data_IF_698770380932
#
_entry.id   IF_698770380932
#
_cell.length_a   1.000
_cell.length_b   1.000
_cell.length_c   1.000
_cell.angle_alpha   90.00
_cell.angle_beta   90.00
_cell.angle_gamma   90.00
#
_symmetry.space_group_name_H-M   'P 1'
#
loop_
_entity.id
_entity.type
_entity.pdbx_description
1 polymer ?
#
# COMPACT_ATOMS: atom_id res chain seq x y z
N UNK A 1 -4.01 -12.96 -34.68
CA UNK A 1 -2.86 -13.03 -33.49
C UNK A 1 -2.67 -13.55 -32.09
N UNK A 2 -2.16 -14.98 -32.35
CA UNK A 2 -2.38 -15.81 -31.20
C UNK A 2 -1.54 -15.45 -30.01
N UNK A 3 -2.31 -15.20 -28.99
CA UNK A 3 -1.94 -14.23 -27.58
C UNK A 3 -1.12 -15.69 -26.88
N UNK A 4 0.09 -15.33 -26.84
CA UNK A 4 0.73 -16.12 -26.32
C UNK A 4 1.35 -15.70 -24.43
N UNK A 5 0.64 -16.61 -23.41
CA UNK A 5 1.15 -16.43 -22.19
C UNK A 5 2.59 -16.92 -21.84
N UNK A 6 3.37 -16.06 -20.60
CA UNK A 6 4.35 -16.88 -20.75
C UNK A 6 4.60 -16.21 -19.11
N UNK A 7 5.79 -17.33 -19.11
CA UNK A 7 6.15 -16.87 -17.02
C UNK A 7 4.74 -17.10 -15.94
N UNK A 8 3.62 -18.11 -15.72
CA UNK A 8 3.01 -18.45 -14.84
C UNK A 8 3.25 -18.47 -13.81
N UNK A 9 2.82 -17.34 -12.45
CA UNK A 9 2.91 -17.51 -11.38
C UNK A 9 1.59 -17.44 -10.57
N UNK A 10 1.97 -18.52 -9.32
CA UNK A 10 0.84 -18.65 -8.27
C UNK A 10 1.78 -17.76 -7.27
N UNK A 11 0.51 -17.35 -6.24
CA UNK A 11 0.48 -16.04 -5.18
C UNK A 11 -0.23 -16.18 -4.31
N UNK A 12 -0.32 -16.14 -3.00
CA UNK A 12 -1.22 -15.90 -1.73
C UNK A 12 -0.59 -14.71 -1.07
N UNK A 13 -1.50 -14.11 -0.73
CA UNK A 13 -1.30 -12.15 0.13
C UNK A 13 -2.15 -12.66 1.07
N UNK A 14 -2.44 -13.84 1.63
CA UNK A 14 -3.17 -13.98 2.90
C UNK A 14 -4.59 -13.89 3.00
N UNK A 15 -4.92 -13.65 1.82
CA UNK A 15 -6.62 -13.64 1.74
C UNK A 15 -6.75 -13.71 0.15
N UNK A 16 -6.47 -13.80 -0.83
CA UNK A 16 -6.65 -14.19 -2.46
C UNK A 16 -5.13 -14.93 -2.42
N UNK A 17 -5.62 -15.68 -3.69
CA UNK A 17 -5.10 -16.47 -4.45
C UNK A 17 -5.31 -15.77 -5.96
N UNK A 18 -3.63 -15.13 -6.14
CA UNK A 18 -3.17 -14.81 -8.07
C UNK A 18 -2.43 -15.59 -9.14
N UNK A 19 -3.19 -15.42 -9.98
CA UNK A 19 -2.68 -16.02 -11.07
C UNK A 19 -1.85 -14.90 -11.86
N UNK A 20 -0.37 -14.69 -11.90
CA UNK A 20 -0.13 -13.94 -13.05
C UNK A 20 0.76 -14.65 -14.22
N UNK A 21 0.33 -14.04 -15.05
CA UNK A 21 1.16 -14.24 -16.28
C UNK A 21 1.72 -13.21 -17.39
N UNK A 22 3.17 -13.43 -17.88
CA UNK A 22 3.40 -12.19 -18.66
C UNK A 22 3.09 -12.03 -19.92
N UNK A 23 2.52 -11.50 -21.00
CA UNK A 23 2.46 -11.14 -22.07
C UNK A 23 3.59 -9.94 -22.83
N UNK A 24 3.78 -10.41 -23.95
CA UNK A 24 4.42 -9.49 -25.14
C UNK A 24 3.24 -8.63 -25.56
N UNK A 25 3.46 -7.62 -26.35
CA UNK A 25 2.77 -6.48 -26.61
C UNK A 25 3.91 -5.80 -27.59
N UNK A 26 3.37 -5.30 -28.82
CA UNK A 26 4.31 -4.02 -29.31
C UNK A 26 3.77 -2.70 -28.71
N UNK A 27 4.88 -1.92 -28.52
CA UNK A 27 4.46 -0.45 -27.94
C UNK A 27 4.04 0.27 -29.13
N UNK A 28 3.10 1.11 -29.09
CA UNK A 28 2.61 1.75 -30.28
C UNK A 28 3.53 3.38 -30.19
N UNK A 29 4.44 3.46 -31.11
CA UNK A 29 4.87 4.89 -31.35
C UNK A 29 4.33 6.06 -31.15
N UNK A 30 4.73 6.82 -30.21
CA UNK A 30 3.69 8.19 -29.84
C UNK A 30 4.79 9.05 -30.07
N UNK A 31 4.33 10.44 -30.27
CA UNK A 31 4.88 11.68 -30.61
C UNK A 31 5.10 12.22 -29.40
N UNK A 32 5.82 12.82 -28.51
CA UNK A 32 6.38 13.89 -27.83
C UNK A 32 5.80 14.95 -28.11
N UNK A 33 5.30 16.19 -26.65
CA UNK A 33 4.88 17.28 -27.40
C UNK A 33 5.64 18.46 -27.26
N UNK A 34 7.41 17.73 -27.50
CA UNK A 34 8.33 19.17 -27.50
C UNK A 34 8.27 19.48 -26.06
N UNK A 35 7.22 19.46 -24.87
CA UNK A 35 6.94 20.07 -24.08
C UNK A 35 7.95 19.31 -23.13
N UNK A 36 8.29 20.53 -22.18
CA UNK A 36 8.87 20.08 -20.68
C UNK A 36 8.51 20.64 -19.58
N UNK A 37 8.30 19.11 -18.73
CA UNK A 37 7.54 19.79 -17.47
C UNK A 37 8.43 19.49 -15.95
N UNK A 38 8.12 20.61 -15.49
CA UNK A 38 8.69 20.04 -14.01
C UNK A 38 7.23 19.86 -13.15
N UNK A 39 8.34 18.69 -12.12
CA UNK A 39 7.59 18.15 -10.60
C UNK A 39 8.08 18.47 -10.03
N UNK A 40 7.07 19.00 -9.11
CA UNK A 40 7.29 19.37 -7.38
C UNK A 40 6.77 18.34 -6.75
N UNK A 41 7.37 17.90 -5.82
CA UNK A 41 6.64 17.21 -4.64
C UNK A 41 6.39 17.78 -3.40
N UNK A 42 5.38 17.61 -2.85
CA UNK A 42 4.79 18.18 -1.86
C UNK A 42 4.55 17.43 -0.16
N UNK A 43 4.43 17.77 0.84
CA UNK A 43 3.26 17.05 1.79
C UNK A 43 1.92 17.88 1.69
N UNK A 44 1.72 19.14 1.18
CA UNK A 44 0.67 19.95 1.51
C UNK A 44 0.22 18.96 0.08
N UNK A 45 0.09 19.23 -0.80
CA UNK A 45 -0.30 18.49 -1.87
C UNK A 45 0.74 17.60 -2.47
N UNK A 46 0.40 16.17 -3.31
CA UNK A 46 1.50 15.32 -3.74
C UNK A 46 2.30 15.72 -4.56
N UNK A 47 1.52 16.23 -5.57
CA UNK A 47 2.48 17.13 -5.98
C UNK A 47 2.13 18.21 -7.34
N UNK A 48 2.83 19.33 -7.68
CA UNK A 48 2.83 20.04 -8.26
C UNK A 48 3.29 20.15 -9.99
N UNK A 49 2.56 19.86 -11.14
CA UNK A 49 2.92 19.94 -12.39
C UNK A 49 2.58 21.43 -13.50
N UNK A 50 3.94 21.46 -13.74
CA UNK A 50 4.01 22.87 -14.65
C UNK A 50 2.87 22.92 -15.41
N UNK A 51 2.84 22.29 -16.33
CA UNK A 51 1.52 21.88 -17.28
C UNK A 51 -0.10 21.71 -16.63
N UNK A 52 -0.33 21.19 -15.83
CA UNK A 52 -1.22 21.29 -15.19
C UNK A 52 -1.63 22.07 -14.12
N UNK A 53 -2.73 22.78 -14.27
CA UNK A 53 -3.44 24.16 -13.51
C UNK A 53 -3.91 23.48 -12.17
N UNK A 54 -4.40 22.44 -11.47
CA UNK A 54 -4.73 21.72 -10.14
C UNK A 54 -3.56 20.71 -10.43
N UNK A 55 -2.92 21.01 -8.78
CA UNK A 55 -1.88 19.89 -7.93
C UNK A 55 -2.71 18.93 -7.92
N UNK A 56 -1.68 18.26 -7.46
CA UNK A 56 -2.39 16.24 -7.13
C UNK A 56 -2.67 16.72 -5.56
N UNK A 57 -3.76 16.34 -5.10
CA UNK A 57 -3.79 16.57 -3.76
C UNK A 57 -3.17 15.10 -2.93
N UNK A 58 -2.88 15.65 -1.75
CA UNK A 58 -2.27 14.45 -0.79
C UNK A 58 -3.52 13.70 -0.62
N UNK A 59 -3.38 12.53 -1.25
CA UNK A 59 -4.49 11.18 -0.46
C UNK A 59 -4.68 10.70 0.72
N UNK A 60 -3.23 11.18 1.51
CA UNK A 60 -3.30 10.52 3.06
C UNK A 60 -4.46 11.81 4.08
N UNK A 61 -4.76 12.62 3.09
CA UNK A 61 -5.47 13.93 4.01
C UNK A 61 -7.11 14.09 4.06
N UNK A 62 -7.30 12.60 2.86
CA UNK A 62 -8.86 12.38 2.55
C UNK A 62 -9.21 11.53 4.25
N UNK A 63 -10.53 11.89 4.55
CA UNK A 63 -11.17 11.46 5.33
C UNK A 63 -11.33 9.99 5.70
N UNK A 64 -11.15 8.92 4.81
CA UNK A 64 -11.12 7.94 4.87
C UNK A 64 -9.91 7.37 4.92
N UNK A 65 -8.80 7.53 4.71
CA UNK A 65 -7.13 7.32 4.95
C UNK A 65 -6.98 8.22 6.11
N UNK A 66 -7.45 9.33 6.59
CA UNK A 66 -7.53 9.04 8.17
C UNK A 66 -8.32 8.33 8.84
N UNK A 67 -9.59 7.98 8.65
CA UNK A 67 -10.48 7.58 9.57
C UNK A 67 -9.45 5.78 9.71
N UNK A 68 -9.23 5.50 8.43
CA UNK A 68 -8.18 4.10 8.28
C UNK A 68 -7.25 3.49 9.21
N UNK A 69 -6.28 5.07 8.98
CA UNK A 69 -5.03 4.75 10.13
C UNK A 69 -5.48 4.96 11.71
N UNK A 70 -6.80 5.83 11.85
CA UNK A 70 -7.53 6.10 13.31
C UNK A 70 -7.75 4.14 13.52
N UNK A 71 -8.43 3.49 12.59
CA UNK A 71 -8.73 2.02 13.14
C UNK A 71 -7.58 1.18 12.81
N UNK A 72 -6.34 1.44 12.55
CA UNK A 72 -5.18 0.71 12.31
C UNK A 72 -4.21 0.86 14.01
N UNK A 73 -4.22 2.18 14.07
CA UNK A 73 -3.39 2.79 15.53
C UNK A 73 -4.29 1.60 16.59
N UNK A 74 -5.65 1.85 16.53
CA UNK A 74 -6.52 1.05 17.77
C UNK A 74 -6.34 0.22 17.51
N UNK A 75 -6.23 -0.91 16.65
CA UNK A 75 -6.25 -2.57 16.29
C UNK A 75 -4.27 -2.86 16.74
N UNK A 76 -3.63 -1.83 16.68
CA UNK A 76 -2.27 -2.33 16.43
C UNK A 76 -2.04 -1.89 18.44
N UNK A 77 -2.86 -1.19 19.01
CA UNK A 77 -2.40 -1.36 20.61
C UNK A 77 -3.80 -2.17 20.99
N UNK A 78 -4.61 -2.87 20.46
CA UNK A 78 -5.09 -3.95 21.42
C UNK A 78 -4.42 -5.35 20.86
N UNK A 79 -3.47 -5.63 19.52
CA UNK A 79 -2.69 -6.74 19.54
C UNK A 79 -1.78 -6.44 20.96
N UNK A 80 -0.79 -5.01 20.66
CA UNK A 80 0.36 -4.65 21.63
C UNK A 80 -0.25 -5.58 23.09
N UNK A 81 -1.82 -4.49 23.75
CA UNK A 81 -2.19 -5.14 24.88
C UNK A 81 -2.62 -6.64 25.12
N UNK A 82 -2.59 -7.71 24.23
CA UNK A 82 -3.03 -8.73 23.83
C UNK A 82 -2.00 -9.82 23.97
N UNK A 83 -0.95 -9.08 23.74
CA UNK A 83 0.90 -9.99 23.51
C UNK A 83 1.09 -9.94 25.24
N UNK A 84 0.88 -8.13 25.75
CA UNK A 84 1.23 -8.06 26.94
C UNK A 84 0.59 -8.84 28.22
N UNK A 85 -0.70 -8.85 27.95
CA UNK A 85 -1.63 -10.13 28.86
C UNK A 85 -1.54 -11.69 28.79
N UNK A 86 -0.87 -11.82 27.60
CA UNK A 86 -0.48 -13.03 27.26
C UNK A 86 1.01 -13.32 27.43
N UNK A 87 1.62 -12.77 28.38
CA UNK A 87 3.48 -12.57 28.75
C UNK A 87 2.98 -13.49 29.79
N UNK A 88 4.24 -14.67 29.56
CA UNK A 88 4.67 -15.91 31.06
C UNK A 88 6.25 -15.46 31.31
N UNK A 89 6.47 -14.59 32.47
CA UNK A 89 8.02 -14.87 32.70
C UNK A 89 8.30 -16.11 32.70
N UNK A 90 9.77 -16.23 32.00
CA UNK A 90 10.32 -17.86 31.75
C UNK A 90 11.74 -16.96 32.91
N UNK A 91 12.71 -17.53 33.50
CA UNK A 91 12.73 -17.88 34.58
C UNK A 91 12.94 -17.28 35.88
N UNK A 92 14.69 -16.40 36.57
CA UNK A 92 14.43 -15.76 38.05
C UNK A 92 14.01 -14.45 37.95
N UNK A 93 12.64 -14.33 39.36
CA UNK A 93 13.06 -12.91 39.50
C UNK A 93 13.74 -12.38 39.03
N UNK A 94 13.81 -11.06 38.40
CA UNK A 94 14.58 -10.31 37.67
C UNK A 94 15.22 -9.99 36.42
N UNK A 95 15.15 -11.49 35.86
CA UNK A 95 15.61 -11.83 34.55
C UNK A 95 14.45 -11.18 33.35
N UNK A 96 14.56 -10.81 32.60
CA UNK A 96 13.69 -10.12 31.33
C UNK A 96 13.38 -11.24 29.99
N UNK A 97 13.06 -12.31 30.42
CA UNK A 97 12.96 -13.42 29.49
C UNK A 97 11.23 -13.76 29.63
N UNK A 98 10.94 -14.05 28.53
CA UNK A 98 8.80 -13.99 28.51
C UNK A 98 8.88 -15.05 27.47
N UNK A 99 7.85 -15.45 27.76
CA UNK A 99 7.22 -16.46 26.78
C UNK A 99 6.14 -15.33 26.38
N UNK A 100 5.29 -15.61 25.05
CA UNK A 100 4.39 -15.24 24.21
C UNK A 100 3.36 -16.33 24.25
N UNK A 101 2.08 -16.42 24.95
CA UNK A 101 1.24 -16.82 24.40
C UNK A 101 0.18 -16.54 22.95
N UNK A 102 0.62 -17.25 21.50
CA UNK A 102 0.06 -16.64 20.51
C UNK A 102 -1.76 -17.21 20.38
N UNK A 103 -2.30 -16.75 21.19
CA UNK A 103 -3.70 -16.78 21.13
C UNK A 103 -4.99 -16.77 19.53
N UNK A 104 -5.91 -17.31 19.59
CA UNK A 104 -6.94 -17.19 18.21
C UNK A 104 -7.30 -15.86 18.32
N UNK A 105 -7.60 -15.83 19.38
CA UNK A 105 -8.02 -14.18 19.49
C UNK A 105 -6.59 -13.55 19.09
N UNK A 106 -5.79 -13.46 19.10
CA UNK A 106 -4.78 -12.75 18.39
C UNK A 106 -4.74 -12.60 17.24
N UNK A 107 -4.45 -13.61 16.88
CA UNK A 107 -4.41 -14.27 15.10
C UNK A 107 -5.78 -13.58 14.83
N UNK A 108 -6.59 -13.22 15.25
CA UNK A 108 -8.02 -12.54 14.50
C UNK A 108 -7.94 -11.71 14.56
N UNK A 109 -7.12 -10.61 15.33
CA UNK A 109 -6.97 -9.01 15.46
C UNK A 109 -6.12 -9.02 14.27
N UNK A 110 -4.85 -9.36 14.20
CA UNK A 110 -3.50 -9.34 13.42
C UNK A 110 -4.27 -9.37 12.14
N UNK A 111 -5.42 -10.85 11.56
CA UNK A 111 -6.04 -10.59 10.35
C UNK A 111 -6.80 -9.22 9.74
N UNK A 112 -7.77 -8.67 11.29
CA UNK A 112 -8.23 -7.44 10.40
C UNK A 112 -7.18 -6.44 10.63
N UNK A 113 -6.11 -6.07 11.23
CA UNK A 113 -5.05 -5.55 10.70
C UNK A 113 -3.71 -5.74 9.50
N UNK A 114 -4.02 -6.81 8.91
CA UNK A 114 -3.37 -6.80 7.62
C UNK A 114 -4.49 -6.39 6.46
N UNK A 115 -5.49 -6.62 6.83
CA UNK A 115 -6.90 -5.97 5.73
C UNK A 115 -6.74 -5.17 5.83
N UNK A 116 -6.68 -3.75 6.73
CA UNK A 116 -6.86 -2.66 6.95
C UNK A 116 -5.46 -1.73 6.02
N UNK A 117 -3.89 -2.29 6.55
CA UNK A 117 -2.83 -2.15 5.83
C UNK A 117 -2.77 -2.19 4.42
N UNK A 118 -3.48 -3.37 3.91
CA UNK A 118 -3.67 -3.96 2.60
C UNK A 118 -4.58 -2.50 2.02
N UNK A 119 -5.40 -2.31 2.53
CA UNK A 119 -6.39 -1.31 1.98
C UNK A 119 -5.90 0.35 2.07
N UNK A 120 -4.86 0.22 3.08
CA UNK A 120 -4.12 1.75 2.73
C UNK A 120 -3.20 1.68 1.67
N UNK A 121 -2.42 0.53 1.52
CA UNK A 121 -1.52 0.27 0.73
C UNK A 121 -2.04 0.73 -0.76
N UNK A 122 -3.38 -0.47 -1.02
CA UNK A 122 -4.18 -0.11 -2.47
C UNK A 122 -4.50 1.56 -2.60
N UNK A 123 -5.27 2.09 -1.98
CA UNK A 123 -5.76 3.71 -2.23
C UNK A 123 -4.14 4.38 -2.58
N UNK A 124 -3.66 3.88 -1.49
CA UNK A 124 -2.07 4.94 -2.08
C UNK A 124 -1.69 4.87 -3.24
N UNK A 125 -1.50 3.52 -3.70
CA UNK A 125 -0.89 2.80 -4.99
C UNK A 125 -1.66 3.25 -5.74
N UNK A 126 -3.09 3.00 -6.22
CA UNK A 126 -4.17 3.52 -6.82
C UNK A 126 -4.03 5.13 -7.49
N UNK A 127 -3.65 5.33 -6.20
CA UNK A 127 -3.97 7.57 -6.27
C UNK A 127 -2.01 7.51 -7.09
N UNK A 128 -1.34 7.12 -6.27
CA UNK A 128 -0.17 7.20 -7.68
C UNK A 128 0.07 6.59 -9.23
N UNK A 129 -0.31 6.00 -9.06
CA UNK A 129 -0.98 5.43 -10.73
C UNK A 129 -1.56 6.08 -11.63
N UNK A 130 -2.85 6.95 -10.64
CA UNK A 130 -3.97 8.19 -11.54
C UNK A 130 -3.16 8.90 -11.45
N UNK A 131 -2.18 9.86 -10.59
CA UNK A 131 -1.68 10.55 -10.92
C UNK A 131 -0.10 10.43 -12.07
N UNK A 132 0.59 8.87 -11.87
CA UNK A 132 1.43 9.31 -13.01
C UNK A 132 0.72 9.12 -14.65
N UNK A 133 -0.52 8.79 -14.18
CA UNK A 133 -1.07 8.06 -15.79
C UNK A 133 -1.47 9.35 -16.02
N UNK A 134 -1.96 10.23 -15.03
CA UNK A 134 -2.34 11.78 -15.87
C UNK A 134 -0.92 12.90 -16.08
N UNK A 135 0.18 12.92 -15.87
CA UNK A 135 1.22 12.65 -15.81
C UNK A 135 1.92 12.62 -17.51
N UNK A 136 1.79 11.31 -17.53
CA UNK A 136 2.30 10.64 -19.00
C UNK A 136 1.56 11.20 -20.14
N UNK A 137 0.09 11.14 -19.76
CA UNK A 137 -0.99 11.41 -21.07
C UNK A 137 -0.50 12.73 -21.57
N UNK A 138 0.12 13.87 -20.59
CA UNK A 138 0.68 14.89 -21.35
C UNK A 138 1.72 14.97 -22.38
N UNK A 139 2.62 13.38 -22.96
CA UNK A 139 3.17 13.37 -23.55
C UNK A 139 4.35 14.56 -23.30
N UNK A 140 5.24 14.75 -22.15
CA UNK A 140 6.21 15.37 -21.94
C UNK A 140 7.59 14.88 -23.29
N UNK A 141 8.60 15.66 -23.11
CA UNK A 141 9.95 15.46 -24.04
C UNK A 141 10.32 14.85 -23.33
#
# INVERSE_FOLDING_TARGET
MEIKYTNPRISFDGKFWYISVSMEKEEPISENTNISIGVDLGLKDLGVVSNIDKPFKNINKTKEVKRLKKKLKRKQKQVSRKYEDGKIQIGREGENRYKFTKTNNIKKVERELKLIQRRLSNIRLNHIHQTTNAIVKTKPS
#
